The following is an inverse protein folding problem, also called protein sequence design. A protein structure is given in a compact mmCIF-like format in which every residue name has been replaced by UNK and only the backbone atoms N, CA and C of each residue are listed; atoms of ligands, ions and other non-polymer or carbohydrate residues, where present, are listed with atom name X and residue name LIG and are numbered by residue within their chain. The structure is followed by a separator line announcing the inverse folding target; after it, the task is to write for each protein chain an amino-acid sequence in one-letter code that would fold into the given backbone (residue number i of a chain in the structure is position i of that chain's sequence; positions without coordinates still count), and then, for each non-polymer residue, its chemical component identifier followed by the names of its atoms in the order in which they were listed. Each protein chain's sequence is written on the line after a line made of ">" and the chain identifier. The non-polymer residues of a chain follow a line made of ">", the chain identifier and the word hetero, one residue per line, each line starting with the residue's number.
data_IF_653310991734
#
_entry.id   IF_653310991734
#
_cell.length_a   1.000
_cell.length_b   1.000
_cell.length_c   1.000
_cell.angle_alpha   90.00
_cell.angle_beta   90.00
_cell.angle_gamma   90.00
#
_symmetry.space_group_name_H-M   'P 1'
#
loop_
_entity.id
_entity.type
_entity.pdbx_description
1 polymer ?
#
# COMPACT_ATOMS: atom_id res chain seq x y z
N UNK A 1 64.41 18.22 -7.55
CA UNK A 1 62.97 18.22 -8.34
C UNK A 1 61.86 17.65 -8.42
N UNK A 2 62.37 16.20 -8.87
CA UNK A 2 61.31 14.98 -8.82
C UNK A 2 60.18 15.02 -7.26
N UNK A 3 60.56 15.07 -5.91
CA UNK A 3 59.69 15.48 -4.80
C UNK A 3 59.23 16.87 -4.88
N UNK A 4 59.78 17.57 -5.20
CA UNK A 4 58.91 19.30 -5.31
C UNK A 4 57.52 18.93 -5.94
N UNK A 5 57.75 18.49 -7.28
CA UNK A 5 56.47 17.93 -8.51
C UNK A 5 55.48 17.18 -7.39
N UNK A 6 55.94 16.21 -6.80
CA UNK A 6 54.86 14.76 -6.49
C UNK A 6 54.51 15.84 -4.71
N UNK A 7 54.71 17.14 -4.15
CA UNK A 7 53.93 17.43 -3.55
C UNK A 7 53.27 18.35 -3.89
N UNK A 8 53.74 19.23 -5.21
CA UNK A 8 52.91 20.06 -5.56
C UNK A 8 51.80 19.69 -6.38
N UNK A 9 51.51 18.35 -7.11
CA UNK A 9 50.80 17.22 -7.68
C UNK A 9 49.35 17.12 -6.49
N UNK A 10 50.10 16.96 -5.37
CA UNK A 10 49.51 16.08 -4.04
C UNK A 10 48.86 17.31 -3.56
N UNK A 11 49.47 18.16 -3.60
CA UNK A 11 48.60 19.63 -3.28
C UNK A 11 47.58 19.80 -4.00
N UNK A 12 47.63 19.76 -5.35
CA UNK A 12 46.60 19.78 -6.35
C UNK A 12 45.14 18.89 -6.62
N UNK A 13 45.90 17.40 -5.94
CA UNK A 13 44.79 16.70 -6.22
C UNK A 13 43.50 16.48 -4.51
N UNK A 14 44.35 17.36 -3.34
CA UNK A 14 43.71 18.37 -2.77
C UNK A 14 42.53 19.23 -2.89
N UNK A 15 43.04 20.01 -3.45
CA UNK A 15 42.05 21.03 -3.90
C UNK A 15 41.32 20.88 -5.06
N UNK A 16 40.94 19.85 -5.85
CA UNK A 16 40.17 18.79 -6.52
C UNK A 16 39.05 18.12 -5.88
N UNK A 17 39.56 17.89 -4.15
CA UNK A 17 38.46 17.22 -3.82
C UNK A 17 37.40 18.28 -2.97
N UNK A 18 37.22 19.48 -3.19
CA UNK A 18 36.47 20.62 -2.48
C UNK A 18 35.41 21.32 -3.42
N UNK A 19 35.17 20.89 -4.90
CA UNK A 19 34.06 21.30 -5.49
C UNK A 19 33.29 20.36 -6.00
N UNK A 20 32.25 19.60 -5.08
CA UNK A 20 30.83 19.32 -5.22
C UNK A 20 29.49 20.56 -4.98
N UNK A 21 28.95 20.57 -6.09
CA UNK A 21 28.04 21.84 -6.41
C UNK A 21 26.84 21.05 -5.64
N UNK A 22 26.40 22.20 -4.73
CA UNK A 22 25.10 21.76 -3.84
C UNK A 22 24.11 21.25 -4.42
N UNK A 23 23.96 19.50 -4.75
CA UNK A 23 22.86 18.85 -5.00
C UNK A 23 21.46 19.31 -4.35
N UNK A 24 20.90 19.80 -5.00
CA UNK A 24 19.53 20.14 -4.66
C UNK A 24 18.79 18.44 -4.23
N UNK A 25 17.74 18.72 -3.08
CA UNK A 25 17.36 17.00 -2.76
C UNK A 25 15.79 17.15 -4.32
N UNK A 26 16.46 16.25 -4.93
CA UNK A 26 15.40 14.93 -5.82
C UNK A 26 14.68 14.14 -5.26
N UNK A 27 14.11 14.36 -5.21
CA UNK A 27 12.70 12.74 -4.73
C UNK A 27 13.19 11.75 -5.28
N UNK A 28 13.88 11.39 -6.82
CA UNK A 28 13.81 10.23 -7.74
C UNK A 28 14.95 9.48 -7.15
N UNK A 29 15.78 10.01 -6.64
CA UNK A 29 16.94 8.79 -6.10
C UNK A 29 16.92 7.81 -5.25
N UNK A 30 15.49 7.60 -4.24
CA UNK A 30 15.20 6.41 -3.58
C UNK A 30 15.37 5.13 -3.82
N UNK A 31 14.62 5.41 -5.53
CA UNK A 31 14.16 3.98 -5.63
C UNK A 31 15.73 3.06 -6.64
N UNK A 32 16.49 3.85 -6.59
CA UNK A 32 17.49 3.13 -7.07
C UNK A 32 18.58 2.66 -6.49
N UNK A 33 18.65 2.63 -4.99
CA UNK A 33 19.68 1.89 -3.93
C UNK A 33 18.25 0.99 -3.29
N UNK A 34 17.43 0.65 -3.55
CA UNK A 34 16.57 -0.49 -3.12
C UNK A 34 17.08 -2.14 -4.42
N UNK A 35 17.08 -1.09 -5.51
CA UNK A 35 17.27 -2.43 -6.75
C UNK A 35 18.83 -3.05 -6.62
N UNK A 36 19.73 -2.75 -6.16
CA UNK A 36 21.22 -2.83 -6.13
C UNK A 36 21.50 -3.52 -4.54
N UNK A 37 20.84 -3.41 -3.69
CA UNK A 37 20.64 -4.00 -1.93
C UNK A 37 19.99 -5.42 -2.42
N UNK A 38 18.90 -5.84 -3.28
CA UNK A 38 18.36 -6.83 -3.87
C UNK A 38 19.12 -8.39 -4.39
N UNK A 39 19.79 -7.55 -4.82
CA UNK A 39 21.09 -8.68 -5.79
C UNK A 39 22.25 -9.16 -5.23
N UNK A 40 22.93 -9.22 -3.54
CA UNK A 40 23.93 -9.40 -3.06
C UNK A 40 23.33 -9.99 -1.77
N UNK A 41 22.13 -10.45 -1.42
CA UNK A 41 21.65 -10.90 -0.51
C UNK A 41 20.65 -12.30 -1.55
N UNK A 42 21.38 -12.93 -2.06
CA UNK A 42 21.31 -14.66 -2.28
C UNK A 42 21.18 -15.55 -1.63
N UNK A 43 20.40 -16.92 -1.68
CA UNK A 43 20.81 -18.01 -0.90
C UNK A 43 20.70 -18.03 0.61
N UNK A 44 19.64 -18.62 1.23
CA UNK A 44 18.93 -19.05 1.94
C UNK A 44 17.81 -20.07 1.65
N UNK A 45 17.57 -21.05 1.02
CA UNK A 45 16.18 -21.91 0.95
C UNK A 45 15.53 -22.53 2.00
N UNK A 46 14.29 -21.79 2.17
CA UNK A 46 13.03 -22.18 3.06
C UNK A 46 11.58 -21.95 2.75
N UNK A 47 11.52 -23.30 2.23
CA UNK A 47 9.70 -23.71 2.21
C UNK A 47 8.70 -23.49 3.15
N UNK A 48 8.66 -22.04 3.64
CA UNK A 48 7.49 -22.15 4.61
C UNK A 48 6.50 -20.83 3.66
N UNK A 49 5.47 -22.39 3.43
CA UNK A 49 4.31 -22.63 2.97
C UNK A 49 3.27 -21.44 3.80
N UNK A 50 3.30 -20.47 3.96
CA UNK A 50 2.06 -19.60 4.41
C UNK A 50 1.03 -19.30 3.96
N UNK A 51 0.06 -19.12 3.93
CA UNK A 51 -1.43 -19.52 3.25
C UNK A 51 -1.59 -17.57 3.00
N UNK A 52 -0.65 -17.44 1.57
CA UNK A 52 -1.20 -16.03 1.21
C UNK A 52 -2.17 -16.01 0.47
N UNK A 53 -2.99 -14.94 1.37
CA UNK A 53 -4.38 -14.66 0.68
C UNK A 53 -4.30 -13.83 -1.17
N UNK A 54 -4.68 -14.38 -2.09
CA UNK A 54 -4.08 -14.23 -3.23
C UNK A 54 -4.64 -12.59 -4.15
N UNK A 55 -3.54 -12.35 -4.00
CA UNK A 55 -3.91 -10.90 -5.09
C UNK A 55 -3.72 -11.14 -6.07
N UNK A 56 -3.58 -10.70 -7.13
CA UNK A 56 -3.80 -11.53 -8.70
C UNK A 56 -2.14 -10.92 -9.14
N UNK A 57 -1.53 -11.84 -10.21
CA UNK A 57 -0.08 -11.01 -10.61
C UNK A 57 -0.08 -11.22 -11.98
N UNK A 58 0.59 -11.27 -12.99
CA UNK A 58 0.62 -10.67 -14.88
C UNK A 58 2.16 -11.73 -14.90
N UNK A 59 1.98 -12.50 -15.87
CA UNK A 59 0.75 -12.41 -16.86
C UNK A 59 0.96 -13.95 -17.66
N UNK A 60 -0.04 -14.29 -18.60
CA UNK A 60 0.21 -15.75 -19.79
C UNK A 60 -0.65 -17.14 -18.47
N UNK A 61 -0.81 -18.16 -19.65
CA UNK A 61 -1.98 -18.74 -18.93
C UNK A 61 -1.33 -19.39 -17.40
N UNK A 62 -2.40 -18.88 -16.23
CA UNK A 62 -1.73 -18.87 -15.00
C UNK A 62 -1.85 -20.00 -14.00
N UNK A 63 -0.72 -20.84 -13.63
CA UNK A 63 -1.42 -21.71 -12.56
C UNK A 63 -2.01 -21.61 -11.97
N UNK A 64 -2.19 -19.81 -11.11
CA UNK A 64 -3.06 -19.55 -10.23
C UNK A 64 -4.81 -19.83 -10.07
N UNK A 65 -4.95 -20.10 -11.13
CA UNK A 65 -6.54 -20.51 -11.69
C UNK A 65 -6.54 -22.31 -11.23
N UNK A 66 -5.62 -22.48 -11.48
CA UNK A 66 -5.48 -24.36 -11.34
C UNK A 66 -5.26 -24.26 -9.84
N UNK A 67 -4.66 -23.62 -9.06
CA UNK A 67 -4.41 -23.36 -7.56
C UNK A 67 -6.09 -22.93 -6.83
N UNK A 68 -6.38 -21.95 -7.61
CA UNK A 68 -7.95 -21.33 -7.06
C UNK A 68 -9.15 -22.46 -7.37
N UNK A 69 -8.93 -23.03 -8.13
CA UNK A 69 -9.86 -23.79 -8.31
C UNK A 69 -9.68 -24.95 -7.55
N UNK A 70 -8.58 -25.90 -7.19
CA UNK A 70 -7.92 -26.72 -5.95
C UNK A 70 -8.34 -26.49 -4.98
N UNK A 71 -8.31 -25.17 -4.85
CA UNK A 71 -8.45 -24.05 -3.44
C UNK A 71 -9.75 -24.35 -2.68
N UNK A 72 -10.29 -23.78 -3.89
CA UNK A 72 -11.89 -24.27 -3.68
C UNK A 72 -12.43 -25.12 -3.38
N UNK A 73 -12.52 -26.51 -3.82
CA UNK A 73 -12.86 -27.59 -3.75
C UNK A 73 -12.27 -27.80 -2.55
N UNK A 74 -11.18 -27.92 -2.32
CA UNK A 74 -10.53 -28.57 -0.96
C UNK A 74 -11.22 -27.62 0.37
N UNK A 75 -11.49 -26.08 -0.06
CA UNK A 75 -12.47 -25.33 1.10
C UNK A 75 -13.83 -25.94 1.35
N UNK A 76 -14.39 -25.98 0.45
CA UNK A 76 -15.71 -26.57 0.32
C UNK A 76 -15.61 -27.92 1.20
N UNK A 77 -14.87 -28.86 0.63
CA UNK A 77 -15.07 -30.02 1.34
C UNK A 77 -14.43 -30.50 2.53
N UNK A 78 -13.68 -28.92 3.13
CA UNK A 78 -12.87 -29.41 4.38
C UNK A 78 -14.16 -28.97 5.22
N UNK A 79 -14.97 -27.81 4.99
CA UNK A 79 -16.25 -27.00 5.32
C UNK A 79 -16.95 -28.00 6.02
N UNK A 80 -17.62 -29.23 4.89
CA UNK A 80 -18.88 -30.02 4.62
C UNK A 80 -17.73 -30.67 6.08
N UNK A 81 -16.52 -31.04 5.94
CA UNK A 81 -16.10 -32.46 6.71
C UNK A 81 -16.24 -31.57 8.52
N UNK A 82 -15.77 -30.34 8.53
CA UNK A 82 -15.56 -29.34 9.61
C UNK A 82 -17.22 -29.27 10.51
N UNK A 83 -17.80 -28.72 9.76
CA UNK A 83 -19.77 -29.08 10.04
C UNK A 83 -20.13 -30.34 10.25
N UNK A 84 -19.73 -31.45 9.54
CA UNK A 84 -19.80 -32.94 10.16
C UNK A 84 -19.20 -32.85 11.49
N UNK A 85 -18.19 -33.00 11.56
CA UNK A 85 -17.50 -32.86 12.78
C UNK A 85 -18.39 -32.03 14.37
N UNK A 86 -18.02 -30.88 14.28
CA UNK A 86 -18.89 -29.71 14.76
C UNK A 86 -20.48 -30.14 15.55
N UNK A 87 -21.02 -30.86 14.69
CA UNK A 87 -22.55 -31.31 14.87
C UNK A 87 -22.71 -32.53 14.85
N UNK A 88 -22.28 -33.67 14.51
CA UNK A 88 -22.15 -35.18 14.81
C UNK A 88 -21.95 -35.01 16.61
N UNK A 89 -23.43 -35.92 17.04
CA UNK A 89 -23.02 -36.35 18.46
C UNK A 89 -21.78 -37.52 18.48
N UNK A 90 -21.33 -37.13 19.71
CA UNK A 90 -20.28 -37.91 20.79
C UNK A 90 -20.52 -39.72 20.00
N UNK A 91 -21.58 -40.18 20.52
CA UNK A 91 -21.80 -41.67 20.44
C UNK A 91 -21.79 -42.11 19.07
N UNK A 92 -22.32 -41.38 17.73
CA UNK A 92 -21.47 -41.74 16.11
C UNK A 92 -20.70 -41.48 16.46
N UNK A 93 -19.85 -40.59 16.71
CA UNK A 93 -17.76 -40.62 16.41
C UNK A 93 -17.18 -41.82 17.39
N UNK A 94 -17.20 -42.14 18.27
CA UNK A 94 -17.05 -43.69 19.01
C UNK A 94 -17.54 -44.36 18.54
N UNK A 95 -18.69 -44.89 17.82
CA UNK A 95 -19.03 -45.86 16.71
C UNK A 95 -18.32 -46.25 15.91
N UNK A 96 -17.51 -44.90 15.36
CA UNK A 96 -16.69 -45.06 14.21
C UNK A 96 -15.13 -45.59 14.61
N UNK A 97 -15.26 -45.05 15.86
CA UNK A 97 -13.53 -45.88 16.47
C UNK A 97 -12.92 -44.27 16.85
N UNK A 98 -13.53 -43.39 16.92
CA UNK A 98 -13.05 -41.77 17.04
C UNK A 98 -12.83 -41.27 18.48
N UNK A 99 -11.93 -41.50 19.25
CA UNK A 99 -11.69 -41.49 20.68
C UNK A 99 -10.59 -39.99 20.99
N UNK A 100 -9.73 -39.48 19.59
CA UNK A 100 -9.27 -38.57 20.10
C UNK A 100 -9.56 -37.64 19.39
N UNK A 101 -10.28 -36.28 19.42
CA UNK A 101 -10.25 -35.08 18.80
C UNK A 101 -10.23 -33.98 19.52
N UNK A 102 -10.17 -32.80 18.96
CA UNK A 102 -9.90 -31.46 19.59
C UNK A 102 -11.23 -31.32 20.57
N UNK A 103 -11.64 -30.23 21.66
CA UNK A 103 -12.91 -30.14 22.29
C UNK A 103 -13.39 -29.39 21.06
N UNK A 104 -14.88 -29.49 21.26
CA UNK A 104 -16.15 -28.93 20.32
C UNK A 104 -16.24 -27.48 20.64
N UNK A 105 -15.34 -26.43 21.41
CA UNK A 105 -15.34 -25.62 21.95
C UNK A 105 -14.72 -24.67 20.81
N UNK A 106 -13.58 -25.31 20.00
CA UNK A 106 -12.68 -24.85 18.79
C UNK A 106 -13.78 -24.98 17.78
N UNK A 107 -14.73 -25.70 17.47
CA UNK A 107 -16.02 -25.30 16.18
C UNK A 107 -16.69 -23.79 16.72
N UNK A 108 -16.78 -22.91 17.79
CA UNK A 108 -17.46 -22.02 18.03
C UNK A 108 -16.08 -20.72 18.16
N UNK A 109 -14.85 -21.15 18.53
CA UNK A 109 -13.85 -20.76 18.83
C UNK A 109 -13.04 -19.73 17.15
N UNK A 110 -13.11 -20.85 16.46
CA UNK A 110 -12.58 -20.61 14.90
C UNK A 110 -13.07 -19.36 14.51
N UNK A 111 -14.36 -19.41 14.06
CA UNK A 111 -15.47 -18.20 13.54
C UNK A 111 -14.83 -17.22 14.32
N UNK A 112 -15.53 -17.25 15.33
CA UNK A 112 -15.21 -16.09 16.18
C UNK A 112 -13.86 -15.35 16.43
N UNK A 113 -12.83 -15.81 16.27
CA UNK A 113 -11.56 -15.35 16.36
C UNK A 113 -11.19 -14.55 14.86
N UNK A 114 -11.63 -15.31 13.73
CA UNK A 114 -11.47 -15.25 12.30
C UNK A 114 -12.46 -13.63 12.55
N UNK A 115 -13.75 -13.65 12.69
CA UNK A 115 -14.42 -12.30 12.44
C UNK A 115 -14.04 -11.16 13.70
N UNK A 116 -13.40 -11.36 15.01
CA UNK A 116 -12.45 -10.76 15.66
C UNK A 116 -11.37 -10.09 15.18
N UNK A 117 -10.04 -11.01 14.37
CA UNK A 117 -9.48 -10.41 14.14
C UNK A 117 -9.37 -9.30 12.94
N UNK A 118 -10.26 -9.95 11.53
CA UNK A 118 -10.86 -9.38 10.83
C UNK A 118 -11.12 -7.46 11.18
N UNK A 119 -12.30 -7.48 12.22
CA UNK A 119 -12.97 -6.17 12.62
C UNK A 119 -12.07 -5.78 13.18
N UNK A 120 -10.70 -6.47 14.12
CA UNK A 120 -9.62 -5.92 14.75
C UNK A 120 -8.98 -4.80 13.72
N UNK A 121 -8.56 -5.44 12.52
CA UNK A 121 -7.90 -5.32 11.48
C UNK A 121 -8.23 -4.06 10.88
N UNK A 122 -9.50 -4.17 10.57
CA UNK A 122 -9.90 -2.99 10.29
C UNK A 122 -9.93 -1.74 10.72
N UNK A 123 -10.54 -1.80 12.15
CA UNK A 123 -10.49 -0.65 13.05
C UNK A 123 -8.79 -0.28 13.72
N UNK A 124 -7.74 -1.26 13.01
CA UNK A 124 -6.28 -0.28 12.99
C UNK A 124 -5.73 0.11 12.19
N UNK A 125 -6.58 -0.15 11.00
CA UNK A 125 -6.25 0.41 9.14
C UNK A 125 -6.52 1.48 9.33
N UNK A 126 -8.24 1.76 9.79
CA UNK A 126 -8.97 3.18 10.06
C UNK A 126 -8.45 4.22 10.88
N UNK A 127 -7.95 3.66 12.23
CA UNK A 127 -6.92 4.07 13.29
C UNK A 127 -5.66 4.68 12.35
N UNK A 128 -4.47 3.96 11.88
CA UNK A 128 -3.40 4.19 11.36
C UNK A 128 -3.59 5.23 9.59
N UNK A 129 -4.86 4.82 9.12
CA UNK A 129 -5.04 6.07 8.51
C UNK A 129 -5.15 7.49 8.74
N UNK A 130 -6.33 7.38 10.11
CA UNK A 130 -6.21 8.71 10.82
C UNK A 130 -4.78 8.97 11.33
N UNK A 131 -4.55 8.27 12.06
CA UNK A 131 -2.59 8.69 12.11
C UNK A 131 -1.89 9.52 11.16
N UNK A 132 -2.09 8.75 9.75
CA UNK A 132 -1.01 9.53 8.61
C UNK A 132 -1.22 10.36 7.80
N UNK A 133 -2.86 10.69 7.65
CA UNK A 133 -3.48 11.68 7.28
C UNK A 133 -3.59 13.33 7.71
N UNK A 134 -3.79 13.95 7.43
CA UNK A 134 -4.02 15.39 7.97
C UNK A 134 -5.64 14.71 8.53
N UNK A 135 -5.91 16.37 9.94
CA UNK A 135 -7.31 15.94 10.02
C UNK A 135 -8.03 16.33 9.47
N UNK A 136 -9.36 15.37 9.46
CA UNK A 136 -10.20 15.83 8.35
C UNK A 136 -11.09 17.09 8.31
N UNK A 137 -10.60 17.84 9.04
CA UNK A 137 -11.54 19.41 8.88
C UNK A 137 -9.92 20.31 8.50
N UNK A 138 -8.59 19.73 7.74
CA UNK A 138 -7.87 20.60 7.55
C UNK A 138 -8.19 20.75 5.58
N UNK A 139 -8.18 21.81 5.24
CA UNK A 139 -8.70 22.39 4.06
C UNK A 139 -7.32 21.98 3.28
N UNK A 140 -5.88 21.40 3.50
CA UNK A 140 -4.95 20.67 2.86
C UNK A 140 -5.45 19.52 2.31
N UNK A 141 -6.56 18.74 2.57
CA UNK A 141 -7.19 17.86 2.20
C UNK A 141 -8.24 18.23 0.56
N UNK A 142 -8.43 19.24 0.76
CA UNK A 142 -9.05 20.34 -0.72
C UNK A 142 -8.01 20.60 -1.73
N UNK A 143 -7.30 21.37 -0.74
CA UNK A 143 -6.24 22.18 -1.82
C UNK A 143 -4.94 21.40 -1.22
N UNK A 144 -4.14 21.71 -2.57
CA UNK A 144 -2.92 21.38 -2.21
C UNK A 144 -1.83 22.21 -3.34
N UNK A 145 -0.61 22.11 -3.35
CA UNK A 145 0.32 22.81 -4.11
C UNK A 145 0.11 23.43 -5.52
N UNK A 146 -0.67 22.61 -5.99
CA UNK A 146 -1.08 22.43 -7.43
C UNK A 146 -2.63 22.77 -7.79
N UNK A 147 -3.10 23.40 -6.87
CA UNK A 147 -4.61 24.28 -7.26
C UNK A 147 -4.70 25.57 -7.02
N UNK A 148 -5.60 25.46 -8.53
CA UNK A 148 -4.91 26.97 -9.18
C UNK A 148 -6.38 27.90 -9.11
N UNK A 149 -6.61 28.82 -8.16
CA UNK A 149 -7.87 29.69 -8.14
C UNK A 149 -7.76 30.50 -9.37
N UNK A 150 -9.55 30.62 -9.11
CA UNK A 150 -9.85 31.65 -10.47
C UNK A 150 -8.98 32.96 -10.00
N UNK A 151 -8.40 33.01 -10.72
CA UNK A 151 -7.78 34.39 -10.80
C UNK A 151 -8.93 35.54 -11.28
N UNK A 152 -8.82 36.54 -10.09
CA UNK A 152 -9.45 37.92 -10.14
C UNK A 152 -9.41 38.80 -10.86
N UNK A 153 -9.40 37.92 -12.08
CA UNK A 153 -9.09 39.63 -14.03
C UNK A 153 -9.41 41.17 -13.39
N UNK A 154 -8.58 41.69 -12.86
CA UNK A 154 -8.99 43.22 -12.12
C UNK A 154 -9.27 43.83 -14.15
N UNK A 155 -10.00 44.38 -14.48
CA UNK A 155 -10.09 44.13 -15.82
C UNK A 155 -9.09 46.05 -16.26
N UNK A 156 -7.90 46.12 -16.44
CA UNK A 156 -6.84 47.23 -17.08
C UNK A 156 -7.11 46.35 -18.06
N UNK A 157 -8.32 47.03 -19.09
CA UNK A 157 -8.73 46.85 -20.31
C UNK A 157 -10.07 47.43 -20.64
N UNK A 158 -10.34 48.61 -21.02
CA UNK A 158 -11.23 49.60 -21.42
C UNK A 158 -11.44 49.20 -23.21
N UNK A 159 -12.07 47.94 -23.32
CA UNK A 159 -12.37 47.49 -24.46
C UNK A 159 -13.46 45.61 -24.42
N UNK A 160 -14.29 45.69 -25.42
CA UNK A 160 -15.00 44.71 -25.73
C UNK A 160 -14.11 43.10 -25.74
N UNK A 161 -13.07 43.47 -25.78
CA UNK A 161 -11.85 42.37 -26.12
C UNK A 161 -11.48 41.35 -24.86
N UNK A 162 -12.41 41.27 -23.87
CA UNK A 162 -11.40 40.47 -22.95
C UNK A 162 -10.95 38.98 -23.10
N UNK A 163 -9.35 38.96 -22.59
CA UNK A 163 -8.64 37.80 -22.68
C UNK A 163 -9.60 36.70 -22.13
N UNK A 164 -9.26 35.37 -22.59
CA UNK A 164 -9.40 34.19 -22.34
C UNK A 164 -8.77 33.93 -20.84
N UNK A 165 -9.51 33.33 -19.95
CA UNK A 165 -9.35 33.43 -18.70
C UNK A 165 -8.66 32.26 -18.72
N UNK A 166 -7.45 31.98 -17.75
CA UNK A 166 -6.71 30.84 -17.50
C UNK A 166 -7.46 29.77 -17.01
N UNK A 167 -6.74 28.83 -17.13
CA UNK A 167 -7.70 27.47 -16.46
C UNK A 167 -7.22 27.25 -14.59
N UNK A 168 -8.37 27.37 -14.10
CA UNK A 168 -8.27 27.55 -12.79
C UNK A 168 -9.12 26.13 -12.71
N UNK A 169 -9.31 25.68 -10.90
CA UNK A 169 -9.78 25.23 -10.65
C UNK A 169 -11.40 25.22 -10.17
N UNK A 170 -12.42 25.15 -9.88
CA UNK A 170 -14.05 25.30 -9.24
C UNK A 170 -13.72 25.07 -7.64
N UNK A 171 -14.40 25.61 -7.17
CA UNK A 171 -14.11 25.45 -5.88
C UNK A 171 -15.50 24.49 -5.81
N UNK A 172 -15.32 23.50 -4.01
CA UNK A 172 -16.57 22.83 -4.32
C UNK A 172 -17.83 23.17 -3.30
N UNK A 173 -17.31 24.34 -2.90
CA UNK A 173 -18.34 25.53 -2.52
C UNK A 173 -19.51 25.63 -3.31
N UNK A 174 -18.78 26.38 -4.73
CA UNK A 174 -19.13 26.57 -5.77
C UNK A 174 -20.43 25.45 -7.10
N UNK A 175 -19.71 24.43 -7.17
CA UNK A 175 -20.46 23.37 -7.52
C UNK A 175 -21.67 22.93 -6.45
N UNK A 176 -20.80 22.98 -5.22
CA UNK A 176 -22.47 22.33 -4.37
C UNK A 176 -23.47 23.72 -4.33
N UNK A 177 -23.31 24.81 -4.88
CA UNK A 177 -24.16 25.61 -4.54
C UNK A 177 -24.98 25.52 -6.25
N UNK A 178 -24.40 24.90 -6.75
CA UNK A 178 -24.91 25.10 -7.81
C UNK A 178 -25.74 24.10 -8.42
N UNK A 179 -25.82 22.35 -7.64
CA UNK A 179 -26.27 21.47 -7.72
C UNK A 179 -27.40 21.28 -6.63
N UNK A 180 -26.83 21.53 -5.40
CA UNK A 180 -28.06 21.70 -4.61
C UNK A 180 -28.83 23.20 -3.85
N UNK A 181 -29.05 24.16 -4.34
CA UNK A 181 -29.51 25.58 -3.98
C UNK A 181 -30.26 26.07 -5.27
N UNK A 182 -31.86 24.31 -5.44
CA UNK A 182 -32.73 24.98 -6.10
C UNK A 182 -34.11 25.43 -5.23
#
# INVERSE_FOLDING_TARGET
>A
MYVFLSVVKKNETVKEAMEEPHSVSSPRRILSLSKKKRASVSFSDSDDKASGFGLSGEHGPKPSEVYGFVGSITIIVATVIFFTWAYVPEHWLHAVGIYYYPSRYWALAVPTYIVVTVALALAFYIGLNFLSTPPPTSLNTLFDEFTRDPSTFSPLGEGDELPIEPIADIPIEEINRLMFDD
#
